data_IF_177451661276
#
_entry.id   IF_177451661276
#
_cell.length_a   1.000
_cell.length_b   1.000
_cell.length_c   1.000
_cell.angle_alpha   90.00
_cell.angle_beta   90.00
_cell.angle_gamma   90.00
#
_symmetry.space_group_name_H-M   'P 1'
#
loop_
_entity.id
_entity.type
_entity.pdbx_description
1 polymer ?
#
# COMPACT_ATOMS: atom_id res chain seq x y z
N UNK A 1 12.32 9.09 16.56
CA UNK A 1 12.12 7.38 15.50
C UNK A 1 10.46 8.69 15.09
N UNK A 2 10.62 8.93 13.78
CA UNK A 2 9.80 9.55 12.69
C UNK A 2 8.42 9.28 12.92
N UNK A 3 7.91 10.17 13.63
CA UNK A 3 6.63 10.16 13.22
C UNK A 3 5.77 9.63 11.85
N UNK A 4 6.47 10.52 11.15
CA UNK A 4 5.90 9.33 9.91
C UNK A 4 6.19 8.29 8.97
N UNK A 5 7.27 7.91 9.78
CA UNK A 5 7.35 6.66 9.20
C UNK A 5 6.52 5.89 10.21
N UNK A 6 6.38 6.19 11.47
CA UNK A 6 5.00 5.33 12.23
C UNK A 6 3.98 5.17 11.46
N UNK A 7 3.56 6.36 10.88
CA UNK A 7 2.01 6.60 10.30
C UNK A 7 2.10 5.49 8.82
N UNK A 8 3.14 5.72 8.30
CA UNK A 8 3.58 5.26 6.71
C UNK A 8 3.30 3.74 6.87
N UNK A 9 3.96 2.88 8.05
CA UNK A 9 4.04 1.52 8.26
C UNK A 9 2.71 1.36 8.99
N UNK A 10 2.12 1.56 9.72
CA UNK A 10 0.66 1.77 9.82
C UNK A 10 -0.32 1.08 8.73
N UNK A 11 -0.38 2.95 7.90
CA UNK A 11 -0.66 2.68 6.92
C UNK A 11 -0.80 1.45 5.84
N UNK A 12 0.26 0.95 5.48
CA UNK A 12 1.00 -0.16 4.57
C UNK A 12 0.81 -1.17 5.24
N UNK A 13 0.04 -1.62 6.61
CA UNK A 13 -0.15 -2.88 7.33
C UNK A 13 -1.92 -2.74 6.89
N UNK A 14 -2.26 -1.20 6.95
CA UNK A 14 -3.71 -1.49 6.87
C UNK A 14 -3.90 -1.64 5.29
N UNK A 15 -3.00 -1.78 4.50
CA UNK A 15 -3.47 -2.23 2.90
C UNK A 15 -3.21 -3.34 2.90
N UNK A 16 -1.95 -3.58 3.71
CA UNK A 16 -2.00 -5.45 3.45
C UNK A 16 -3.67 -5.83 3.79
N UNK A 17 -3.77 -5.50 5.15
CA UNK A 17 -4.64 -6.07 5.22
C UNK A 17 -6.20 -5.93 4.56
N UNK A 18 -6.24 -4.46 4.07
CA UNK A 18 -7.70 -4.56 2.87
C UNK A 18 -7.56 -5.74 1.73
N UNK A 19 -6.24 -5.77 1.38
CA UNK A 19 -5.44 -6.85 0.34
C UNK A 19 -5.96 -7.97 0.53
N UNK A 20 -5.75 -8.82 2.08
CA UNK A 20 -6.08 -9.80 2.37
C UNK A 20 -7.72 -10.11 2.61
N UNK A 21 -8.09 -9.11 2.73
CA UNK A 21 -9.64 -9.26 3.34
C UNK A 21 -10.37 -9.09 1.24
N UNK A 22 -9.58 -8.81 0.48
CA UNK A 22 -9.97 -8.68 -0.64
C UNK A 22 -11.27 -7.21 -0.89
N UNK A 23 -11.04 -6.57 -0.26
CA UNK A 23 -11.39 -5.58 -0.22
C UNK A 23 -10.55 -3.97 -0.97
N UNK A 24 -10.80 -4.58 -2.51
CA UNK A 24 -9.86 -3.58 -3.28
C UNK A 24 -10.49 -2.45 -3.41
N UNK A 25 -11.67 -1.81 -3.21
CA UNK A 25 -12.07 -0.47 -3.40
C UNK A 25 -11.30 -0.19 -2.12
N UNK A 26 -11.65 -0.24 -1.41
CA UNK A 26 -11.17 1.08 0.20
C UNK A 26 -9.22 0.76 0.34
N UNK A 27 -8.75 -0.37 -0.89
CA UNK A 27 -7.41 -0.59 -1.22
C UNK A 27 -7.15 0.78 -1.86
N UNK A 28 -7.74 0.85 -3.05
CA UNK A 28 -6.95 1.25 -3.91
C UNK A 28 -7.56 2.92 -3.64
N UNK A 29 -8.39 3.41 -2.57
CA UNK A 29 -8.37 4.24 -1.64
C UNK A 29 -7.51 5.39 -0.82
N UNK A 30 -7.15 3.95 -0.11
CA UNK A 30 -5.60 4.12 0.32
C UNK A 30 -4.27 4.74 0.09
N UNK A 31 -4.42 3.75 -1.16
CA UNK A 31 -2.76 3.81 -1.57
C UNK A 31 -2.30 5.88 -2.04
N UNK A 32 -3.35 6.53 -2.47
CA UNK A 32 -2.64 7.96 -2.94
C UNK A 32 -2.26 8.73 -1.70
N UNK A 33 -2.94 8.33 -0.69
CA UNK A 33 -2.65 8.86 1.13
C UNK A 33 -1.12 8.09 1.54
N UNK A 34 -0.31 6.94 1.06
CA UNK A 34 0.86 6.42 0.90
C UNK A 34 1.90 6.45 0.08
N UNK A 35 1.06 6.95 -1.45
CA UNK A 35 1.95 7.42 -2.29
C UNK A 35 2.69 8.76 -2.42
N UNK A 36 1.49 9.55 -1.75
CA UNK A 36 2.24 10.98 -1.46
C UNK A 36 3.77 11.14 -0.35
N UNK A 37 3.76 10.33 0.39
CA UNK A 37 5.22 10.08 1.02
C UNK A 37 6.35 9.18 0.21
N UNK A 38 6.25 9.02 -0.89
CA UNK A 38 7.15 8.32 -1.93
C UNK A 38 8.71 8.76 -1.32
N UNK A 39 9.11 9.66 -0.48
CA UNK A 39 10.18 10.42 -0.62
C UNK A 39 11.06 9.70 0.47
N UNK A 40 9.93 8.82 1.70
CA UNK A 40 10.38 8.65 2.72
C UNK A 40 10.47 6.85 2.62
N UNK A 41 9.25 6.47 1.39
CA UNK A 41 9.51 4.69 1.73
C UNK A 41 10.76 4.34 1.44
N UNK A 42 10.80 3.10 2.00
CA UNK A 42 11.97 2.11 1.37
C UNK A 42 12.22 1.84 -0.05
N UNK A 43 13.00 1.30 -0.80
CA UNK A 43 13.19 0.67 -2.07
C UNK A 43 11.83 -0.62 -1.77
N UNK A 44 12.10 -1.37 -0.80
CA UNK A 44 11.72 -2.83 -0.56
C UNK A 44 9.61 -1.95 -0.57
N UNK A 45 9.32 -0.67 0.03
CA UNK A 45 7.87 -0.51 0.23
C UNK A 45 7.56 0.08 -0.65
N UNK A 46 7.91 0.77 -1.81
CA UNK A 46 7.94 1.17 -2.94
C UNK A 46 7.48 0.00 -4.00
N UNK A 47 8.72 -0.90 -4.13
CA UNK A 47 8.04 -2.26 -4.75
C UNK A 47 7.15 -2.78 -4.65
N UNK A 48 5.91 -2.69 -2.91
CA UNK A 48 4.86 -3.60 -2.35
C UNK A 48 4.12 -2.46 -3.31
N UNK A 49 4.04 -1.46 -2.53
CA UNK A 49 3.41 -0.59 -3.78
C UNK A 49 2.65 -0.62 -5.05
N UNK A 50 4.12 -0.70 -5.77
CA UNK A 50 3.83 -0.77 -7.21
C UNK A 50 2.75 -2.07 -7.66
N UNK A 51 3.23 -2.85 -7.11
CA UNK A 51 2.57 -4.50 -7.17
C UNK A 51 1.49 -4.38 -7.15
N UNK A 52 0.80 -3.80 -5.74
CA UNK A 52 0.03 -3.20 -5.17
C UNK A 52 -1.20 -2.86 -6.53
N UNK A 53 -0.79 -1.57 -7.03
CA UNK A 53 -0.85 -1.11 -7.63
C UNK A 53 -1.24 -1.22 -9.03
N UNK A 54 -0.58 -2.34 -9.54
CA UNK A 54 -0.53 -3.14 -10.97
C UNK A 54 -1.42 -4.20 -10.78
N UNK A 55 -1.31 -5.04 -9.61
CA UNK A 55 -2.77 -6.27 -9.32
C UNK A 55 -4.01 -5.35 -9.21
N UNK A 56 -4.31 -4.13 -8.86
CA UNK A 56 -5.62 -3.69 -8.64
C UNK A 56 -6.30 -3.07 -9.96
N UNK A 57 -4.95 -2.65 -10.94
CA UNK A 57 -5.30 -2.03 -12.11
C UNK A 57 -5.70 -3.26 -13.19
N UNK A 58 -5.18 -4.07 -13.02
CA UNK A 58 -5.27 -5.27 -13.81
C UNK A 58 -6.59 -6.14 -13.29
N UNK A 59 -7.02 -6.11 -12.43
CA UNK A 59 -7.99 -6.72 -11.85
C UNK A 59 -7.86 -8.10 -11.73
N UNK A 60 -6.14 -8.05 -10.87
CA UNK A 60 -5.30 -9.61 -10.62
C UNK A 60 -5.91 -9.58 -8.96
N UNK A 61 -5.99 -11.21 -8.60
CA UNK A 61 -6.04 -11.39 -7.09
C UNK A 61 -4.75 -10.65 -6.28
N UNK A 62 -4.48 -10.65 -5.41
CA UNK A 62 -3.55 -10.10 -4.26
C UNK A 62 -3.12 -11.39 -3.95
N UNK A 63 -2.34 -12.21 -4.16
CA UNK A 63 -1.67 -13.50 -3.06
C UNK A 63 -0.36 -13.30 -2.89
N UNK A 64 -0.40 -13.11 -1.41
CA UNK A 64 0.75 -12.59 -0.97
C UNK A 64 1.67 -13.82 -0.52
#
# INVERSE_FOLDING_TARGET
MSAIRQKIEARLDELEALLKARNYAEAEELIPSIAKFTSVLTEEQRDFLSAVRFAIAENLDWTA
#
